data_IF_413645857365
#
_entry.id   IF_413645857365
#
_cell.length_a   1.000
_cell.length_b   1.000
_cell.length_c   1.000
_cell.angle_alpha   90.00
_cell.angle_beta   90.00
_cell.angle_gamma   90.00
#
_symmetry.space_group_name_H-M   'P 1'
#
loop_
_entity.id
_entity.type
_entity.pdbx_description
1 polymer ?
#
# COMPACT_ATOMS: atom_id res chain seq x y z
N UNK A 1 46.76 -9.01 -38.55
CA UNK A 1 47.02 -7.80 -38.51
C UNK A 1 46.89 -6.91 -37.24
N UNK A 2 47.33 -7.57 -36.15
CA UNK A 2 48.42 -6.32 -35.87
C UNK A 2 47.37 -5.14 -35.01
N UNK A 3 47.40 -5.10 -33.63
CA UNK A 3 48.00 -4.02 -32.43
C UNK A 3 46.73 -3.97 -31.38
N UNK A 4 46.99 -4.92 -30.34
CA UNK A 4 47.76 -4.54 -29.62
C UNK A 4 47.48 -3.48 -28.59
N UNK A 5 47.25 -3.50 -26.98
CA UNK A 5 47.94 -2.84 -25.99
C UNK A 5 47.21 -2.00 -25.22
N UNK A 6 45.96 -2.27 -24.06
CA UNK A 6 46.41 -2.20 -22.43
C UNK A 6 46.51 -0.88 -22.13
N UNK A 7 46.77 -0.90 -20.67
CA UNK A 7 45.96 -0.04 -20.06
C UNK A 7 46.41 0.73 -18.83
N UNK A 8 45.66 1.25 -17.88
CA UNK A 8 46.34 2.12 -17.05
C UNK A 8 45.31 2.33 -16.02
N UNK A 9 45.48 1.48 -14.73
CA UNK A 9 46.43 1.79 -13.60
C UNK A 9 46.24 3.24 -12.73
N UNK A 10 45.49 2.73 -11.04
CA UNK A 10 45.95 2.34 -10.34
C UNK A 10 45.48 2.85 -9.01
N UNK A 11 44.86 1.60 -8.64
CA UNK A 11 45.89 1.02 -7.09
C UNK A 11 46.49 1.49 -6.68
N UNK A 12 46.82 1.62 -5.29
CA UNK A 12 46.38 1.24 -4.17
C UNK A 12 46.77 1.77 -2.83
N UNK A 13 45.90 1.72 -1.68
CA UNK A 13 46.66 0.43 -0.13
C UNK A 13 46.64 1.32 0.49
N UNK A 14 46.39 0.94 2.01
CA UNK A 14 47.36 0.86 2.95
C UNK A 14 46.68 2.28 4.47
N UNK A 15 45.68 1.64 4.51
CA UNK A 15 45.84 0.52 6.18
C UNK A 15 45.91 1.18 7.42
N UNK A 16 45.35 0.87 8.71
CA UNK A 16 46.08 0.95 10.18
C UNK A 16 45.44 2.23 10.61
N UNK A 17 44.47 1.43 11.88
CA UNK A 17 44.56 1.32 13.47
C UNK A 17 45.62 2.52 14.28
N UNK A 18 45.07 3.15 14.76
CA UNK A 18 45.37 2.75 16.58
C UNK A 18 44.58 4.31 17.29
N UNK A 19 44.17 3.98 18.28
CA UNK A 19 44.27 4.86 19.43
C UNK A 19 43.09 5.97 19.85
N UNK A 20 42.76 4.93 21.51
CA UNK A 20 41.75 5.51 22.29
C UNK A 20 41.74 7.35 22.75
N UNK A 21 41.42 7.13 23.49
CA UNK A 21 40.88 8.73 24.12
C UNK A 21 41.38 10.39 23.53
N UNK A 22 40.15 11.45 23.54
CA UNK A 22 39.75 11.54 25.25
C UNK A 22 38.39 12.33 24.90
N UNK A 23 37.58 12.15 26.20
CA UNK A 23 36.61 13.14 26.39
C UNK A 23 37.01 14.71 26.36
N UNK A 24 35.92 15.77 26.25
CA UNK A 24 35.59 17.08 26.61
C UNK A 24 35.77 18.12 25.97
N UNK A 25 34.79 19.03 25.68
CA UNK A 25 34.15 20.33 25.70
C UNK A 25 34.65 20.67 23.86
N UNK A 26 33.37 20.86 23.56
CA UNK A 26 32.13 22.18 23.00
C UNK A 26 30.79 22.12 22.89
N UNK A 27 30.57 22.58 24.18
CA UNK A 27 29.26 22.96 24.23
C UNK A 27 29.25 24.28 24.78
N UNK A 28 28.36 25.22 24.51
CA UNK A 28 27.63 26.63 24.85
C UNK A 28 28.58 27.36 23.78
N UNK A 29 28.06 27.93 22.48
CA UNK A 29 27.43 29.43 22.00
C UNK A 29 27.21 29.31 20.83
N UNK A 30 26.05 30.48 20.79
CA UNK A 30 25.23 30.64 19.43
C UNK A 30 23.72 29.57 20.32
N UNK A 31 23.19 29.74 20.81
CA UNK A 31 21.92 30.42 20.54
C UNK A 31 21.32 31.13 21.51
N UNK A 32 22.17 32.61 21.77
CA UNK A 32 21.42 33.85 22.47
C UNK A 32 21.07 34.90 21.45
N UNK A 33 20.44 34.80 20.50
CA UNK A 33 20.31 36.35 20.08
C UNK A 33 19.05 36.41 18.97
N UNK A 34 17.70 35.89 19.43
CA UNK A 34 16.31 35.99 18.70
C UNK A 34 15.71 35.93 19.90
N UNK A 35 15.91 36.07 21.27
CA UNK A 35 14.37 36.26 22.27
C UNK A 35 13.71 37.59 22.89
N UNK A 36 14.56 38.75 22.43
CA UNK A 36 14.82 40.20 22.75
C UNK A 36 14.01 41.28 22.44
N UNK A 37 13.21 41.30 20.92
CA UNK A 37 12.84 42.01 20.66
C UNK A 37 10.98 41.97 20.11
N UNK A 38 10.28 41.22 21.10
CA UNK A 38 8.73 40.94 21.00
C UNK A 38 8.21 41.35 22.31
N UNK A 39 8.64 41.84 23.58
CA UNK A 39 7.83 42.12 24.32
C UNK A 39 8.07 43.72 24.88
N UNK A 40 8.69 44.66 23.92
CA UNK A 40 8.42 45.82 23.97
C UNK A 40 7.36 46.82 22.79
N UNK A 41 6.17 46.22 22.89
CA UNK A 41 5.06 46.87 21.80
C UNK A 41 3.36 46.08 22.52
N UNK A 42 3.36 46.66 23.65
CA UNK A 42 1.79 46.44 24.37
C UNK A 42 1.68 47.44 26.34
N UNK A 43 2.49 48.32 26.58
CA UNK A 43 2.03 49.47 26.61
C UNK A 43 2.16 50.57 27.00
N UNK A 44 1.69 51.57 26.10
CA UNK A 44 0.69 52.63 26.19
C UNK A 44 -0.80 52.46 25.38
N UNK A 45 -1.34 53.50 26.73
CA UNK A 45 -2.49 53.99 26.15
C UNK A 45 -3.91 53.28 25.99
N UNK A 46 -4.61 52.70 27.30
CA UNK A 46 -6.26 53.41 27.40
C UNK A 46 -6.11 53.51 28.78
N UNK A 47 -6.80 54.87 28.59
CA UNK A 47 -7.05 55.41 30.03
C UNK A 47 -8.91 55.15 30.15
N UNK A 48 -8.93 54.13 30.82
CA UNK A 48 -10.49 54.49 31.42
C UNK A 48 -10.84 54.77 32.70
N UNK A 49 -12.11 56.03 32.85
CA UNK A 49 -12.16 56.73 34.43
C UNK A 49 -12.97 55.69 34.55
N UNK A 50 -12.88 55.49 36.30
CA UNK A 50 -13.34 55.51 37.26
C UNK A 50 -15.06 54.84 37.43
N UNK A 51 -15.57 53.63 37.21
CA UNK A 51 -16.79 53.30 37.65
C UNK A 51 -16.62 52.11 39.11
N UNK A 52 -16.94 52.32 40.34
CA UNK A 52 -16.31 51.38 41.54
C UNK A 52 -16.94 49.62 41.20
N UNK A 53 -15.70 49.27 41.80
CA UNK A 53 -16.66 47.60 41.90
C UNK A 53 -15.46 47.05 42.63
N UNK A 54 -15.46 46.77 44.40
CA UNK A 54 -14.65 46.22 44.93
C UNK A 54 -13.45 45.61 44.80
N UNK A 55 -12.65 45.80 44.84
CA UNK A 55 -10.78 44.90 44.50
C UNK A 55 -11.13 43.97 45.72
N UNK A 56 -11.90 42.71 45.17
CA UNK A 56 -11.29 41.34 45.86
C UNK A 56 -10.24 41.10 45.80
N UNK A 57 -8.65 40.94 46.35
CA UNK A 57 -7.48 40.25 45.94
C UNK A 57 -7.39 39.02 46.45
N UNK A 58 -7.73 38.53 45.36
CA UNK A 58 -7.41 36.78 45.53
C UNK A 58 -6.45 36.74 45.97
N UNK A 59 -5.48 36.28 46.94
CA UNK A 59 -4.03 35.73 47.63
C UNK A 59 -3.74 34.77 46.17
N UNK A 60 -2.31 34.59 45.94
CA UNK A 60 -1.70 33.80 45.16
C UNK A 60 -1.90 32.18 45.59
N UNK A 61 -2.22 32.00 46.64
CA UNK A 61 -2.38 30.67 46.95
C UNK A 61 -3.56 30.12 45.65
N UNK A 62 -4.61 30.84 46.39
CA UNK A 62 -6.04 30.73 45.14
C UNK A 62 -5.98 31.04 44.06
N UNK A 63 -5.35 31.88 43.43
CA UNK A 63 -4.52 31.50 42.00
C UNK A 63 -3.88 30.38 41.60
N UNK A 64 -3.08 29.89 42.42
CA UNK A 64 -2.13 28.67 41.88
C UNK A 64 -2.98 27.59 42.16
N UNK A 65 -4.54 27.73 43.11
CA UNK A 65 -5.60 26.47 43.15
C UNK A 65 -6.31 26.61 41.69
N UNK A 66 -6.32 27.44 41.27
CA UNK A 66 -7.27 27.51 40.33
C UNK A 66 -6.63 26.96 38.73
N UNK A 67 -5.29 27.73 38.62
CA UNK A 67 -4.31 27.16 37.02
C UNK A 67 -4.18 25.57 37.49
N UNK A 68 -3.61 25.04 38.89
CA UNK A 68 -3.52 23.68 39.06
C UNK A 68 -5.18 22.89 39.08
N UNK A 69 -6.25 23.40 38.96
CA UNK A 69 -7.38 22.59 38.39
C UNK A 69 -7.64 22.74 37.14
N UNK A 70 -7.19 23.64 36.44
CA UNK A 70 -7.27 24.13 34.92
C UNK A 70 -6.36 23.58 34.12
N UNK A 71 -5.11 22.80 34.44
CA UNK A 71 -3.94 21.62 34.40
C UNK A 71 -4.74 20.67 34.11
N UNK A 72 -5.20 20.50 35.57
CA UNK A 72 -5.72 18.82 35.73
C UNK A 72 -6.98 18.80 34.57
N UNK A 73 -7.80 19.64 34.38
CA UNK A 73 -9.14 19.74 33.36
C UNK A 73 -8.59 19.48 31.87
N UNK A 74 -7.35 20.21 31.71
CA UNK A 74 -6.44 20.11 30.14
C UNK A 74 -6.16 18.34 30.31
N UNK A 75 -5.95 17.95 31.42
CA UNK A 75 -4.98 16.71 31.02
C UNK A 75 -5.54 16.15 31.13
N UNK A 76 -7.25 15.93 32.03
CA UNK A 76 -8.32 14.83 31.36
C UNK A 76 -8.72 15.12 30.14
N UNK A 77 -9.03 16.20 29.87
CA UNK A 77 -9.47 16.81 28.54
C UNK A 77 -8.62 15.83 27.01
N UNK A 78 -7.39 15.88 27.39
CA UNK A 78 -6.42 15.22 26.85
C UNK A 78 -6.34 13.84 26.46
N UNK A 79 -6.55 13.31 27.93
CA UNK A 79 -6.35 12.29 28.31
C UNK A 79 -7.83 11.15 27.58
N UNK A 80 -9.06 12.13 27.58
CA UNK A 80 -10.32 11.63 26.99
C UNK A 80 -10.49 11.86 25.15
N UNK A 81 -9.89 12.62 25.14
CA UNK A 81 -9.14 12.83 23.37
C UNK A 81 -8.17 11.63 22.98
N UNK A 82 -7.41 11.45 24.01
CA UNK A 82 -6.90 10.14 23.07
C UNK A 82 -7.60 8.80 23.71
N UNK A 83 -7.98 8.75 24.72
CA UNK A 83 -8.72 7.61 24.71
C UNK A 83 -9.79 7.32 23.78
N UNK A 84 -10.57 8.59 22.94
CA UNK A 84 -11.87 8.81 22.04
C UNK A 84 -10.82 8.34 20.83
N UNK A 85 -9.78 8.77 20.74
CA UNK A 85 -9.09 8.48 18.94
C UNK A 85 -8.63 7.01 19.74
N UNK A 86 -8.38 6.16 20.51
CA UNK A 86 -8.37 5.31 20.65
C UNK A 86 -9.00 3.93 20.43
N UNK A 87 -10.32 4.75 20.87
CA UNK A 87 -12.00 3.63 21.29
C UNK A 87 -12.23 4.33 19.81
N UNK A 88 -11.99 4.40 18.69
CA UNK A 88 -12.80 4.96 17.59
C UNK A 88 -12.31 3.89 16.39
N UNK A 89 -11.27 2.96 17.43
CA UNK A 89 -10.62 2.11 16.01
C UNK A 89 -11.27 0.83 16.24
N UNK A 90 -13.01 0.76 17.10
CA UNK A 90 -13.42 -0.58 16.34
C UNK A 90 -13.68 -0.71 15.17
N UNK A 91 -12.47 -1.08 14.64
CA UNK A 91 -11.88 -2.10 13.11
C UNK A 91 -13.42 -3.10 13.43
N UNK A 92 -14.62 -2.62 12.52
CA UNK A 92 -16.09 -3.62 12.09
C UNK A 92 -15.22 -5.04 11.81
N UNK A 93 -15.37 -5.77 12.81
CA UNK A 93 -15.14 -6.97 12.61
C UNK A 93 -15.82 -7.65 11.60
N UNK A 94 -14.99 -7.53 10.45
CA UNK A 94 -15.74 -8.42 9.40
C UNK A 94 -16.03 -9.75 9.08
N UNK A 95 -16.29 -10.44 10.39
CA UNK A 95 -16.31 -11.40 11.12
C UNK A 95 -17.62 -12.40 10.20
N UNK A 96 -18.12 -12.07 9.10
CA UNK A 96 -18.97 -12.97 8.01
C UNK A 96 -18.60 -12.93 6.80
N UNK A 97 -16.86 -12.94 6.02
CA UNK A 97 -17.14 -13.01 4.61
C UNK A 97 -16.34 -14.68 4.80
N UNK A 98 -17.35 -15.37 4.57
CA UNK A 98 -17.30 -16.66 3.94
C UNK A 98 -16.49 -17.12 2.70
N UNK A 99 -15.36 -17.17 3.08
CA UNK A 99 -14.71 -17.82 2.13
C UNK A 99 -14.28 -18.97 1.57
N UNK A 100 -14.36 -19.55 -0.07
CA UNK A 100 -14.46 -20.75 0.24
C UNK A 100 -16.02 -21.25 -0.99
N UNK A 101 -17.01 -20.06 -0.41
CA UNK A 101 -17.83 -20.30 -0.95
C UNK A 101 -18.29 -18.94 -2.01
N UNK A 102 -19.24 -19.09 -3.36
CA UNK A 102 -19.50 -17.98 -4.36
C UNK A 102 -18.21 -17.57 -4.68
N UNK A 103 -18.45 -16.57 -5.73
CA UNK A 103 -18.02 -15.98 -6.88
C UNK A 103 -18.56 -14.55 -7.24
N UNK A 104 -18.12 -13.54 -6.96
CA UNK A 104 -18.59 -12.27 -7.56
C UNK A 104 -18.28 -12.19 -8.79
N UNK A 105 -18.82 -10.92 -9.27
CA UNK A 105 -18.63 -10.34 -10.57
C UNK A 105 -17.32 -10.27 -11.15
N UNK A 106 -16.78 -9.38 -10.12
CA UNK A 106 -15.03 -9.84 -9.88
C UNK A 106 -14.29 -10.30 -10.30
N UNK A 107 -15.16 -11.77 -9.49
CA UNK A 107 -13.81 -13.09 -9.64
C UNK A 107 -14.21 -13.61 -10.82
N UNK A 108 -15.82 -13.40 -11.50
CA UNK A 108 -15.75 -14.06 -12.68
C UNK A 108 -15.49 -13.22 -13.26
N UNK A 109 -14.52 -12.02 -13.50
CA UNK A 109 -14.19 -11.76 -14.56
C UNK A 109 -12.59 -11.29 -14.96
N UNK A 110 -12.19 -11.60 -13.62
CA UNK A 110 -10.64 -11.67 -13.31
C UNK A 110 -10.44 -12.83 -13.13
N UNK A 111 -10.82 -14.21 -12.73
CA UNK A 111 -10.18 -15.22 -12.24
C UNK A 111 -10.59 -16.16 -13.59
N UNK A 112 -9.52 -16.64 -14.47
CA UNK A 112 -9.53 -17.47 -15.95
C UNK A 112 -10.07 -18.64 -15.05
N UNK A 113 -11.27 -18.92 -15.79
CA UNK A 113 -12.38 -19.89 -15.16
C UNK A 113 -11.61 -21.54 -15.16
N UNK A 114 -10.55 -21.68 -16.04
CA UNK A 114 -10.11 -22.77 -16.40
C UNK A 114 -8.79 -22.88 -15.21
N UNK A 115 -8.55 -22.39 -14.10
CA UNK A 115 -7.52 -22.53 -12.95
C UNK A 115 -8.49 -22.61 -11.82
N UNK A 116 -10.08 -22.25 -11.83
CA UNK A 116 -10.92 -22.18 -10.28
C UNK A 116 -10.94 -24.08 -9.89
N UNK A 117 -11.05 -24.91 -11.33
CA UNK A 117 -10.95 -26.03 -10.10
C UNK A 117 -10.08 -27.10 -10.00
N UNK A 118 -8.82 -26.17 -10.28
CA UNK A 118 -7.18 -26.52 -10.18
C UNK A 118 -7.16 -25.71 -8.41
N UNK A 119 -8.12 -24.81 -8.15
CA UNK A 119 -7.78 -23.94 -6.10
C UNK A 119 -9.04 -24.99 -5.35
N UNK A 120 -9.98 -25.26 -6.13
CA UNK A 120 -10.76 -25.86 -5.46
C UNK A 120 -10.44 -27.09 -5.32
N UNK A 121 -9.67 -27.89 -6.15
CA UNK A 121 -9.34 -29.04 -5.69
C UNK A 121 -8.41 -29.29 -4.22
N UNK A 122 -7.77 -28.02 -4.65
CA UNK A 122 -6.13 -27.68 -3.55
C UNK A 122 -7.08 -27.33 -2.12
N UNK A 123 -8.30 -26.36 -2.28
CA UNK A 123 -8.90 -26.47 -1.32
C UNK A 123 -9.47 -26.92 -0.28
N UNK A 124 -10.07 -28.06 -1.10
CA UNK A 124 -11.11 -30.03 -1.07
C UNK A 124 -9.51 -30.60 0.12
N UNK A 125 -8.23 -30.29 -0.66
CA UNK A 125 -7.03 -31.24 -0.18
C UNK A 125 -6.32 -30.15 1.41
N UNK A 126 -5.95 -29.34 1.16
CA UNK A 126 -5.58 -28.16 2.11
C UNK A 126 -6.48 -27.75 3.12
N UNK A 127 -7.72 -27.47 2.66
CA UNK A 127 -8.71 -27.04 3.71
C UNK A 127 -8.65 -25.08 3.79
N UNK A 128 -7.56 -24.90 1.98
CA UNK A 128 -7.39 -23.36 2.31
C UNK A 128 -8.12 -22.51 1.36
N UNK A 129 -8.73 -21.95 1.33
CA UNK A 129 -10.01 -20.80 0.88
C UNK A 129 -9.48 -21.18 -0.90
N UNK A 130 -10.40 -21.31 -2.00
CA UNK A 130 -10.13 -21.38 -2.98
C UNK A 130 -9.99 -19.84 -3.03
N UNK A 131 -10.67 -18.83 -3.26
CA UNK A 131 -10.34 -17.34 -3.09
C UNK A 131 -9.34 -16.49 -3.05
N UNK A 132 -8.81 -17.60 -2.12
CA UNK A 132 -7.63 -17.02 -1.14
C UNK A 132 -6.13 -17.54 -1.79
N UNK A 133 -6.57 -18.79 -2.49
CA UNK A 133 -5.25 -19.25 -3.38
C UNK A 133 -5.42 -18.41 -4.70
N UNK A 134 -6.36 -17.94 -5.92
CA UNK A 134 -6.63 -16.95 -6.58
C UNK A 134 -6.15 -15.82 -6.58
N UNK A 135 -6.61 -15.32 -5.54
CA UNK A 135 -5.70 -14.21 -4.93
C UNK A 135 -3.93 -14.07 -4.86
N UNK A 136 -3.57 -14.88 -4.24
CA UNK A 136 -2.31 -15.14 -4.42
C UNK A 136 -1.67 -15.66 -5.63
N UNK A 137 -2.27 -16.03 -6.48
CA UNK A 137 -1.83 -16.54 -7.96
C UNK A 137 -2.31 -14.95 -8.62
N UNK A 138 -3.32 -13.83 -8.48
CA UNK A 138 -3.16 -13.09 -8.75
C UNK A 138 -2.12 -11.95 -8.72
N UNK A 139 -1.72 -11.94 -7.39
CA UNK A 139 -0.51 -10.81 -6.98
C UNK A 139 0.81 -11.25 -7.37
N UNK A 140 1.21 -12.65 -7.64
CA UNK A 140 2.45 -13.30 -7.92
C UNK A 140 3.05 -13.12 -9.52
N UNK A 141 1.63 -13.48 -10.04
CA UNK A 141 1.60 -13.68 -11.58
C UNK A 141 0.77 -12.91 -12.05
N UNK A 142 -0.37 -12.31 -12.04
CA UNK A 142 -1.61 -12.06 -12.62
C UNK A 142 -2.16 -12.87 -12.90
N UNK A 143 -2.25 -13.88 -12.82
CA UNK A 143 -3.35 -15.43 -12.98
C UNK A 143 -1.95 -15.86 -14.44
N UNK A 144 -0.26 -16.13 -14.39
CA UNK A 144 0.25 -16.33 -15.16
C UNK A 144 0.90 -15.32 -16.36
N UNK A 145 0.17 -14.26 -16.19
CA UNK A 145 0.39 -13.19 -17.67
C UNK A 145 1.73 -12.79 -17.60
N UNK A 146 2.74 -12.76 -16.60
CA UNK A 146 3.81 -12.34 -16.81
C UNK A 146 4.83 -13.14 -16.87
N UNK A 147 5.54 -12.91 -18.15
CA UNK A 147 6.49 -13.46 -18.89
C UNK A 147 8.06 -12.57 -19.25
N UNK A 148 9.31 -13.59 -18.38
CA UNK A 148 9.29 -14.71 -17.76
C UNK A 148 8.37 -14.98 -16.28
N UNK A 149 7.91 -16.15 -15.80
CA UNK A 149 7.55 -16.28 -14.33
C UNK A 149 8.69 -16.14 -13.60
N UNK A 150 9.66 -15.21 -13.73
CA UNK A 150 10.72 -15.50 -12.66
C UNK A 150 10.79 -14.10 -11.72
N UNK A 151 10.58 -13.57 -10.98
CA UNK A 151 10.53 -12.31 -10.13
C UNK A 151 12.44 -11.82 -10.12
N UNK A 152 13.01 -10.54 -10.11
CA UNK A 152 13.65 -9.59 -9.82
C UNK A 152 14.61 -10.62 -8.38
N UNK A 153 14.12 -11.61 -7.69
CA UNK A 153 14.90 -12.35 -6.35
C UNK A 153 14.58 -13.64 -6.53
N UNK A 154 14.37 -14.16 -8.19
CA UNK A 154 14.60 -15.35 -8.67
C UNK A 154 13.48 -16.33 -7.82
N UNK A 155 12.48 -15.88 -7.47
CA UNK A 155 11.37 -16.38 -7.42
C UNK A 155 10.75 -17.00 -8.81
N UNK A 156 10.35 -18.15 -8.93
CA UNK A 156 9.87 -18.73 -10.01
C UNK A 156 8.49 -19.55 -10.21
N UNK A 157 7.65 -19.70 -11.25
CA UNK A 157 6.25 -20.49 -11.19
C UNK A 157 4.98 -19.82 -11.25
N UNK A 158 4.03 -20.07 -11.24
CA UNK A 158 2.52 -19.58 -10.86
C UNK A 158 2.77 -18.54 -9.86
N UNK A 159 3.14 -19.65 -8.81
CA UNK A 159 3.13 -19.13 -7.63
C UNK A 159 3.93 -18.79 -6.93
N UNK A 160 5.10 -17.97 -7.97
CA UNK A 160 6.57 -17.31 -7.44
C UNK A 160 7.12 -18.10 -6.38
N UNK A 161 7.40 -19.58 -6.09
CA UNK A 161 8.67 -20.00 -5.26
C UNK A 161 9.83 -19.65 -5.31
N UNK A 162 10.44 -19.14 -4.29
CA UNK A 162 11.35 -19.49 -3.69
C UNK A 162 12.46 -20.57 -4.14
N UNK A 163 13.46 -21.07 -4.47
CA UNK A 163 13.89 -22.39 -4.91
C UNK A 163 14.23 -23.19 -3.62
N UNK A 164 14.60 -22.14 -2.28
CA UNK A 164 14.66 -23.03 -1.08
C UNK A 164 13.24 -23.47 -0.11
N UNK A 165 12.22 -22.38 -0.46
CA UNK A 165 10.91 -22.80 -0.09
C UNK A 165 10.40 -23.97 -0.60
N UNK A 166 10.74 -23.92 -1.87
CA UNK A 166 10.14 -25.57 -3.15
C UNK A 166 10.69 -26.80 -2.83
N UNK A 167 12.06 -26.72 -2.86
CA UNK A 167 12.59 -27.65 -2.60
C UNK A 167 13.05 -28.35 -0.84
N UNK A 168 13.40 -27.19 -0.33
CA UNK A 168 12.78 -27.18 1.22
C UNK A 168 14.91 -26.46 1.66
N UNK A 169 14.90 -25.92 2.60
CA UNK A 169 15.88 -25.50 3.21
C UNK A 169 16.66 -26.12 4.02
N UNK A 170 16.61 -27.69 3.98
CA UNK A 170 17.84 -28.66 4.77
C UNK A 170 18.73 -28.71 3.45
N UNK A 171 18.39 -28.20 2.21
CA UNK A 171 19.04 -28.40 0.80
C UNK A 171 21.03 -27.48 1.36
N UNK A 172 21.77 -28.41 0.74
CA UNK A 172 23.13 -27.76 1.39
C UNK A 172 23.52 -26.44 0.79
N UNK A 173 22.90 -26.29 -0.58
CA UNK A 173 23.17 -24.63 -1.31
C UNK A 173 22.14 -23.74 -0.79
N UNK A 174 21.22 -23.93 0.02
CA UNK A 174 20.32 -22.87 0.34
C UNK A 174 20.84 -21.80 1.29
N UNK A 175 20.45 -20.55 1.24
CA UNK A 175 20.89 -19.55 1.50
C UNK A 175 20.22 -18.31 1.43
N UNK A 176 20.66 -16.90 2.38
CA UNK A 176 20.35 -15.60 2.26
C UNK A 176 18.56 -16.13 1.59
N UNK A 177 17.92 -15.42 1.24
CA UNK A 177 16.64 -14.88 0.99
C UNK A 177 15.97 -16.19 0.07
N UNK A 178 16.67 -17.36 0.20
CA UNK A 178 15.84 -18.56 -0.11
C UNK A 178 16.24 -19.30 -1.99
N UNK A 179 17.59 -18.13 -1.93
CA UNK A 179 18.59 -18.48 -2.98
C UNK A 179 18.76 -20.12 -2.89
N UNK A 180 19.20 -21.35 -3.95
CA UNK A 180 19.73 -22.19 -3.60
C UNK A 180 20.26 -22.62 -5.06
N UNK A 181 20.99 -22.98 -5.32
CA UNK A 181 21.91 -23.77 -6.77
C UNK A 181 21.18 -25.28 -6.51
N UNK A 182 20.00 -25.64 -6.91
CA UNK A 182 19.45 -26.58 -6.94
C UNK A 182 19.09 -27.21 -8.25
N UNK A 183 19.55 -28.25 -9.01
CA UNK A 183 19.41 -28.58 -10.60
C UNK A 183 17.60 -28.80 -10.56
N UNK A 184 17.60 -28.91 -11.96
CA UNK A 184 16.32 -28.80 -12.41
C UNK A 184 15.51 -30.21 -12.05
N UNK A 185 16.13 -31.36 -12.05
CA UNK A 185 16.31 -32.44 -12.07
C UNK A 185 15.75 -32.90 -9.87
N UNK A 186 16.16 -31.74 -9.53
CA UNK A 186 16.19 -32.25 -8.24
C UNK A 186 15.13 -31.17 -7.80
N UNK A 187 15.03 -30.15 -8.73
CA UNK A 187 13.91 -29.20 -8.25
C UNK A 187 12.44 -29.83 -8.64
N UNK A 188 12.18 -30.82 -9.54
CA UNK A 188 10.90 -31.53 -9.77
C UNK A 188 11.02 -32.86 -9.50
N UNK A 189 11.72 -32.85 -8.50
CA UNK A 189 11.85 -34.69 -8.13
C UNK A 189 11.34 -34.86 -6.52
N UNK A 190 9.89 -35.25 -6.75
CA UNK A 190 9.04 -35.15 -5.28
C UNK A 190 9.82 -35.68 -3.99
N UNK A 191 10.67 -36.90 -4.32
CA UNK A 191 11.62 -37.12 -3.40
C UNK A 191 12.60 -36.39 -2.54
N UNK A 192 13.31 -35.18 -3.59
CA UNK A 192 14.09 -34.97 -3.48
C UNK A 192 13.36 -33.50 -2.31
N UNK A 193 12.01 -32.88 -3.02
CA UNK A 193 11.52 -32.03 -1.61
C UNK A 193 10.97 -32.74 -0.45
N UNK A 194 11.20 -33.82 -0.26
CA UNK A 194 10.70 -34.27 0.80
C UNK A 194 11.84 -34.46 1.68
N UNK A 195 12.80 -35.13 1.18
CA UNK A 195 14.32 -35.43 1.90
C UNK A 195 14.41 -33.72 2.33
N UNK A 196 14.64 -33.28 1.62
CA UNK A 196 14.63 -31.41 2.06
C UNK A 196 14.04 -30.60 2.60
N UNK A 197 12.08 -30.96 2.86
CA UNK A 197 12.07 -30.71 3.77
C UNK A 197 10.91 -29.22 3.31
N UNK A 198 11.06 -29.25 1.54
CA UNK A 198 9.68 -28.50 0.87
C UNK A 198 8.88 -28.45 0.73
N UNK A 199 8.10 -27.72 0.26
CA UNK A 199 7.02 -27.48 0.01
C UNK A 199 6.21 -28.05 -1.79
N UNK A 200 7.02 -28.41 -2.50
CA UNK A 200 7.09 -28.53 -4.02
C UNK A 200 5.78 -30.09 -4.02
N UNK A 201 5.09 -29.86 -4.43
CA UNK A 201 3.91 -30.96 -4.83
C UNK A 201 3.88 -31.34 -6.20
N UNK A 202 4.09 -32.76 -6.50
CA UNK A 202 3.20 -33.34 -7.69
C UNK A 202 1.75 -33.31 -7.49
N UNK A 203 0.75 -32.30 -7.82
CA UNK A 203 -0.50 -32.23 -7.77
C UNK A 203 -1.36 -32.63 -8.74
N UNK A 204 -0.96 -32.87 -9.83
CA UNK A 204 -1.44 -33.43 -11.41
C UNK A 204 -1.22 -35.19 -11.57
N UNK A 205 -0.17 -35.34 -10.53
CA UNK A 205 0.63 -36.99 -10.23
C UNK A 205 1.21 -37.44 -11.40
N UNK A 206 2.20 -36.64 -11.94
CA UNK A 206 3.03 -37.24 -13.18
C UNK A 206 4.07 -37.59 -13.15
N UNK A 207 4.47 -37.60 -11.72
CA UNK A 207 5.70 -38.05 -11.04
C UNK A 207 7.06 -36.66 -10.90
N UNK A 208 6.33 -35.64 -11.02
CA UNK A 208 6.91 -34.46 -10.86
C UNK A 208 6.35 -33.30 -10.38
N UNK A 209 7.26 -32.41 -9.18
CA UNK A 209 6.45 -31.23 -8.85
C UNK A 209 7.00 -30.37 -9.53
N UNK A 210 6.94 -29.47 -10.66
CA UNK A 210 6.98 -28.21 -11.17
C UNK A 210 6.60 -27.14 -11.33
N UNK A 211 7.16 -26.05 -10.50
CA UNK A 211 6.80 -24.81 -10.00
C UNK A 211 6.18 -23.89 -11.34
N UNK A 212 6.64 -24.35 -12.58
CA UNK A 212 5.74 -24.14 -13.83
C UNK A 212 4.90 -24.90 -14.36
N UNK A 213 4.12 -25.70 -13.58
CA UNK A 213 2.96 -26.29 -13.42
C UNK A 213 2.07 -25.52 -12.94
N UNK A 214 0.75 -25.42 -13.50
CA UNK A 214 -0.11 -24.93 -12.61
C UNK A 214 -0.86 -25.50 -11.24
N UNK A 215 -1.32 -26.73 -11.65
CA UNK A 215 -1.25 -27.58 -10.51
C UNK A 215 -1.00 -27.81 -9.54
N UNK A 216 0.43 -28.27 -9.71
CA UNK A 216 1.63 -28.54 -8.64
C UNK A 216 2.05 -26.93 -7.59
N UNK A 217 2.25 -25.97 -8.52
CA UNK A 217 2.36 -24.39 -7.85
C UNK A 217 1.56 -23.97 -6.97
N UNK A 218 -0.13 -24.28 -7.34
CA UNK A 218 -1.01 -23.92 -6.24
C UNK A 218 -1.34 -25.23 -5.21
N UNK A 219 -1.00 -26.03 -5.76
CA UNK A 219 -0.99 -27.61 -4.87
C UNK A 219 0.15 -27.05 -3.50
N UNK A 220 1.57 -26.40 -4.22
CA UNK A 220 2.27 -25.97 -3.14
C UNK A 220 2.32 -25.05 -2.18
N UNK A 221 1.45 -24.14 -3.04
CA UNK A 221 0.92 -22.89 -2.30
C UNK A 221 -0.20 -22.86 -1.50
N UNK A 222 -1.36 -24.15 -1.76
CA UNK A 222 -2.10 -24.49 -0.76
C UNK A 222 -1.33 -25.35 0.55
N UNK A 223 -0.14 -26.17 0.37
CA UNK A 223 0.63 -27.03 1.42
C UNK A 223 0.91 -25.71 2.16
N UNK A 224 1.36 -25.18 1.42
CA UNK A 224 2.55 -23.77 2.73
C UNK A 224 1.83 -22.81 3.30
N UNK A 225 0.06 -22.61 2.19
CA UNK A 225 -0.09 -21.86 3.43
C UNK A 225 -0.96 -22.78 4.76
N UNK A 226 -1.23 -24.24 4.39
CA UNK A 226 -2.31 -24.54 5.29
C UNK A 226 -0.92 -24.48 6.38
N UNK A 227 -0.09 -25.36 6.23
CA UNK A 227 1.12 -25.68 7.30
C UNK A 227 1.76 -24.29 7.90
N UNK A 228 1.40 -22.96 7.44
CA UNK A 228 1.57 -22.21 8.53
C UNK A 228 0.34 -21.14 8.88
N UNK A 229 -0.88 -22.07 8.94
CA UNK A 229 -2.38 -21.90 10.03
C UNK A 229 -3.34 -21.44 9.21
N UNK A 230 -3.27 -21.38 7.76
CA UNK A 230 -4.44 -20.69 7.08
C UNK A 230 -5.57 -21.73 7.20
N UNK A 231 -5.92 -22.89 7.41
CA UNK A 231 -6.68 -24.07 7.22
C UNK A 231 -7.01 -23.96 8.89
N UNK A 232 -6.48 -23.02 9.39
CA UNK A 232 -6.51 -23.39 11.14
C UNK A 232 -7.74 -21.41 11.56
N UNK A 233 -7.66 -20.61 10.35
CA UNK A 233 -8.14 -19.92 10.72
C UNK A 233 -7.41 -18.57 10.68
N UNK A 234 -5.61 -19.05 11.07
CA UNK A 234 -5.15 -18.29 10.93
C UNK A 234 -4.19 -17.47 9.10
N UNK A 235 -5.15 -16.75 8.78
CA UNK A 235 -4.84 -16.38 7.25
C UNK A 235 -3.96 -15.59 7.16
N UNK A 236 -4.24 -14.36 7.72
CA UNK A 236 -3.28 -13.44 7.72
C UNK A 236 -2.14 -13.51 8.02
N UNK A 237 -1.35 -14.62 9.47
CA UNK A 237 0.05 -14.80 9.29
C UNK A 237 0.17 -16.05 8.38
N UNK A 238 -0.14 -17.14 7.96
CA UNK A 238 0.06 -17.48 6.92
C UNK A 238 0.07 -17.19 5.51
N UNK A 239 -0.37 -16.17 5.36
CA UNK A 239 0.05 -14.85 4.06
C UNK A 239 0.96 -14.42 4.24
N UNK A 240 1.48 -13.97 5.63
CA UNK A 240 2.17 -12.70 6.18
C UNK A 240 4.09 -13.79 5.68
N UNK A 241 3.98 -15.03 6.26
CA UNK A 241 4.68 -16.31 6.20
C UNK A 241 5.38 -16.05 4.95
N UNK A 242 4.26 -16.50 3.90
CA UNK A 242 4.22 -16.45 2.38
C UNK A 242 5.52 -15.42 1.98
N UNK A 243 5.45 -13.88 1.79
CA UNK A 243 5.91 -12.73 1.62
C UNK A 243 6.93 -12.11 2.60
N UNK A 244 6.51 -12.56 3.82
CA UNK A 244 7.10 -11.34 4.71
C UNK A 244 6.45 -10.01 4.86
N UNK A 245 5.70 -9.17 4.00
CA UNK A 245 5.34 -8.03 3.92
C UNK A 245 3.83 -7.67 4.51
N UNK A 246 3.62 -7.26 5.26
CA UNK A 246 2.33 -6.29 5.57
C UNK A 246 1.71 -5.49 3.82
N UNK A 247 2.42 -5.01 3.46
CA UNK A 247 1.60 -4.93 1.81
C UNK A 247 0.90 -6.01 1.02
N UNK A 248 1.74 -7.09 1.01
CA UNK A 248 1.66 -8.04 0.51
C UNK A 248 0.60 -8.90 1.11
N UNK A 249 0.44 -9.21 2.52
CA UNK A 249 -1.03 -9.45 2.83
C UNK A 249 -2.15 -8.48 2.76
N UNK A 250 -2.15 -7.11 3.05
CA UNK A 250 -3.00 -6.28 2.38
C UNK A 250 -4.13 -6.45 0.89
N UNK A 251 -2.56 -6.82 -0.11
CA UNK A 251 -2.97 -6.66 -1.26
C UNK A 251 -3.51 -8.57 -1.59
N UNK A 252 -3.31 -9.09 -0.94
CA UNK A 252 -3.97 -10.50 -1.14
C UNK A 252 -5.15 -10.68 -0.76
N UNK A 253 -5.38 -10.05 0.89
CA UNK A 253 -6.62 -10.20 1.75
C UNK A 253 -7.72 -9.42 1.02
N UNK A 254 -7.51 -7.91 0.33
CA UNK A 254 -8.52 -7.75 -0.57
C UNK A 254 -8.91 -8.10 -1.89
N UNK A 255 -8.16 -8.54 -2.76
CA UNK A 255 -8.16 -9.53 -3.51
C UNK A 255 -9.36 -10.62 -3.33
N UNK A 256 -9.11 -11.16 -2.13
CA UNK A 256 -9.79 -11.90 -1.71
C UNK A 256 -11.32 -12.21 -1.51
N UNK A 257 -11.17 -10.78 -0.83
CA UNK A 257 -12.65 -10.30 0.05
C UNK A 257 -13.09 -9.95 -1.39
N UNK A 258 -12.32 -9.13 -2.48
CA UNK A 258 -12.91 -8.53 -3.39
C UNK A 258 -13.83 -9.94 -4.54
N UNK A 259 -13.05 -11.07 -4.45
CA UNK A 259 -13.59 -12.00 -5.40
C UNK A 259 -14.77 -12.59 -4.72
N UNK A 260 -14.88 -12.55 -3.65
CA UNK A 260 -16.74 -12.86 -2.93
C UNK A 260 -17.45 -11.93 -2.58
N UNK A 261 -16.81 -11.23 -2.41
CA UNK A 261 -18.10 -9.77 -2.08
C UNK A 261 -18.97 -8.97 -2.99
N UNK A 262 -17.76 -9.29 -4.31
CA UNK A 262 -17.63 -8.24 -5.01
C UNK A 262 -17.53 -6.28 -4.67
N UNK A 263 -17.53 -5.42 -5.23
CA UNK A 263 -17.85 -4.28 -5.01
C UNK A 263 -19.02 -3.57 -4.02
N UNK A 264 -19.18 -3.51 -3.34
CA UNK A 264 -19.95 -2.66 -2.81
C UNK A 264 -20.66 -1.68 -3.74
N UNK A 265 -21.55 -1.88 -4.60
CA UNK A 265 -21.93 -0.78 -4.95
C UNK A 265 -22.78 0.32 -3.93
N UNK A 266 -22.42 1.36 -3.85
CA UNK A 266 -23.45 2.41 -3.03
C UNK A 266 -25.31 1.95 -3.52
N UNK A 267 -26.34 1.50 -3.31
CA UNK A 267 -27.28 1.65 -3.95
C UNK A 267 -27.56 3.43 -4.47
N UNK A 268 -27.98 3.68 -5.70
CA UNK A 268 -28.48 4.81 -5.44
C UNK A 268 -30.42 5.55 -4.70
N UNK A 269 -29.39 5.85 -3.77
CA UNK A 269 -30.43 6.20 -2.33
C UNK A 269 -30.00 6.17 -1.08
N UNK A 270 -28.69 5.60 -1.08
CA UNK A 270 -27.98 5.83 0.31
C UNK A 270 -27.13 7.61 0.22
N UNK A 271 -27.59 8.53 0.86
CA UNK A 271 -27.32 9.62 0.90
C UNK A 271 -25.58 9.81 0.90
N UNK A 272 -25.03 8.96 0.09
CA UNK A 272 -23.42 9.08 -0.05
C UNK A 272 -23.14 10.56 -0.73
N UNK A 273 -22.28 11.36 -0.43
CA UNK A 273 -22.07 12.10 -0.74
C UNK A 273 -21.54 12.59 -2.22
N UNK A 274 -22.55 13.72 -2.96
CA UNK A 274 -22.30 13.91 -4.27
C UNK A 274 -20.85 13.90 -4.80
N UNK A 275 -20.69 13.46 -6.44
CA UNK A 275 -19.04 13.64 -6.70
C UNK A 275 -18.91 14.98 -6.89
N UNK A 276 -19.32 15.97 -6.39
CA UNK A 276 -18.48 17.84 -5.71
C UNK A 276 -17.61 17.19 -4.22
N UNK A 277 -18.36 16.48 -3.65
CA UNK A 277 -17.73 16.32 -2.33
C UNK A 277 -16.16 15.23 -2.79
N UNK A 278 -16.47 14.18 -3.56
CA UNK A 278 -14.76 13.27 -3.94
C UNK A 278 -13.99 14.59 -4.23
N UNK A 279 -14.31 15.07 -4.90
CA UNK A 279 -13.03 16.33 -5.31
C UNK A 279 -12.82 17.10 -4.60
N UNK A 280 -13.38 17.63 -3.54
CA UNK A 280 -13.36 18.63 -2.33
C UNK A 280 -12.24 18.04 -1.44
N UNK A 281 -12.82 16.69 -0.66
CA UNK A 281 -11.35 15.82 -0.30
C UNK A 281 -9.51 16.07 -0.73
N UNK A 282 -9.93 15.79 -2.23
CA UNK A 282 -8.59 15.77 -2.68
C UNK A 282 -7.87 17.18 -3.05
N UNK A 283 -8.73 18.56 -3.01
CA UNK A 283 -8.22 19.33 -2.50
C UNK A 283 -6.87 20.45 -1.58
N UNK A 284 -7.48 19.72 -0.39
CA UNK A 284 -6.35 20.01 0.95
C UNK A 284 -5.10 19.63 0.24
N UNK A 285 -4.15 18.63 -0.32
CA UNK A 285 -3.18 18.61 -0.80
C UNK A 285 -2.65 19.24 -1.78
N UNK A 286 -3.35 20.38 -2.67
CA UNK A 286 -3.14 21.34 -3.29
C UNK A 286 -2.04 22.34 -2.73
N UNK A 287 -1.00 22.45 -3.35
CA UNK A 287 0.16 22.81 -2.23
C UNK A 287 0.69 21.91 -1.33
N UNK A 288 0.34 20.91 -0.69
CA UNK A 288 0.57 20.30 0.79
C UNK A 288 1.26 18.80 0.37
N UNK A 289 1.79 18.96 -0.74
CA UNK A 289 1.71 17.40 -1.35
C UNK A 289 2.72 17.38 -2.66
N UNK A 290 3.86 16.11 -2.52
CA UNK A 290 4.49 16.01 -3.58
C UNK A 290 4.34 14.50 -4.75
N UNK A 291 4.68 14.92 -5.81
CA UNK A 291 4.69 13.50 -6.40
C UNK A 291 5.73 12.64 -6.19
N UNK A 292 5.84 11.00 -5.81
CA UNK A 292 6.70 10.48 -5.82
C UNK A 292 6.42 9.45 -6.11
N UNK A 293 6.81 8.36 -7.12
CA UNK A 293 6.43 7.40 -7.88
C UNK A 293 6.57 6.12 -6.39
N UNK A 294 5.38 5.47 -7.08
CA UNK A 294 4.62 4.40 -5.98
C UNK A 294 4.77 5.44 -4.19
N UNK A 295 4.97 6.79 -4.51
CA UNK A 295 4.44 6.61 -2.85
C UNK A 295 3.05 7.12 -2.76
N UNK A 296 2.58 7.04 -1.51
CA UNK A 296 1.42 6.94 -0.63
C UNK A 296 0.52 6.13 -0.29
N UNK A 297 1.23 4.94 -0.26
CA UNK A 297 0.75 3.33 -0.26
C UNK A 297 0.75 3.02 1.44
N UNK A 298 0.99 3.91 1.82
CA UNK A 298 1.39 3.48 3.46
C UNK A 298 0.85 5.07 4.19
N UNK A 299 0.65 5.04 6.07
CA UNK A 299 0.03 6.33 5.89
C UNK A 299 1.59 7.08 6.43
N UNK A 300 2.41 7.07 6.22
CA UNK A 300 4.20 7.52 6.00
C UNK A 300 3.96 8.33 5.42
N UNK A 301 3.76 7.92 4.32
CA UNK A 301 3.58 8.73 2.98
C UNK A 301 2.32 9.49 2.64
N UNK A 302 1.39 8.98 3.04
CA UNK A 302 -0.10 9.97 3.31
C UNK A 302 0.15 11.00 4.20
N UNK A 303 0.61 10.67 5.36
CA UNK A 303 0.73 12.08 6.16
C UNK A 303 1.73 12.76 6.03
N UNK A 304 2.73 12.72 4.65
CA UNK A 304 3.46 13.90 4.51
C UNK A 304 3.37 14.36 3.18
N UNK A 305 2.01 14.21 2.34
CA UNK A 305 1.58 14.29 1.11
C UNK A 305 2.30 13.76 0.40
N UNK A 306 3.05 12.91 0.34
CA UNK A 306 4.00 11.81 -0.98
C UNK A 306 2.79 10.87 -1.62
N UNK A 307 2.70 11.45 -2.50
CA UNK A 307 1.60 10.46 -3.78
C UNK A 307 2.20 10.26 -5.02
N UNK A 308 2.05 8.74 -5.55
CA UNK A 308 1.88 9.19 -6.81
C UNK A 308 0.34 9.18 -7.53
N UNK A 309 -0.22 9.41 -8.84
CA UNK A 309 -1.08 9.59 -9.12
C UNK A 309 -2.13 8.82 -9.14
N UNK A 310 -2.29 6.99 -8.91
CA UNK A 310 -3.18 5.98 -8.78
C UNK A 310 -3.22 5.84 -6.91
N UNK A 311 -2.15 6.34 -6.30
CA UNK A 311 -2.45 6.61 -4.22
C UNK A 311 -3.12 7.35 -3.92
N UNK A 312 -2.98 8.67 -4.95
CA UNK A 312 -4.01 10.23 -4.66
C UNK A 312 -5.46 9.53 -5.19
N UNK A 313 -6.05 8.76 -6.16
CA UNK A 313 -7.15 8.56 -6.34
C UNK A 313 -7.70 7.68 -5.38
N UNK A 314 -6.85 6.32 -5.22
CA UNK A 314 -7.63 5.85 -3.85
C UNK A 314 -7.55 6.59 -2.64
N UNK A 315 -6.63 7.40 -2.56
CA UNK A 315 -7.14 8.10 -1.17
C UNK A 315 -8.67 8.91 -1.13
N UNK A 316 -8.34 9.48 -2.26
CA UNK A 316 -9.74 10.58 -2.44
C UNK A 316 -11.03 9.83 -2.41
N UNK A 317 -10.91 8.61 -3.02
CA UNK A 317 -11.85 7.96 -3.07
C UNK A 317 -12.60 6.77 -1.95
N UNK A 318 -11.46 6.59 -1.10
CA UNK A 318 -11.28 5.99 0.13
C UNK A 318 -11.88 6.89 1.07
N UNK A 319 -11.60 8.25 1.51
CA UNK A 319 -11.87 9.21 2.38
C UNK A 319 -13.54 9.58 1.76
N UNK A 320 -14.45 9.27 0.86
CA UNK A 320 -15.37 9.38 0.25
C UNK A 320 -16.20 8.33 0.39
N UNK A 321 -15.95 7.18 1.21
CA UNK A 321 -16.09 5.69 1.07
C UNK A 321 -16.53 4.91 -0.12
N UNK A 322 -15.65 4.89 -1.13
CA UNK A 322 -15.66 4.05 -1.99
C UNK A 322 -14.20 3.30 -2.38
N UNK A 323 -14.20 1.81 -2.23
CA UNK A 323 -13.51 1.29 -1.96
C UNK A 323 -13.17 0.98 -3.64
N UNK A 324 -11.90 1.22 -4.08
CA UNK A 324 -11.15 1.25 -5.49
C UNK A 324 -9.89 -0.18 -5.34
N UNK A 325 -9.97 -0.94 -4.11
CA UNK A 325 -9.14 -1.75 -4.11
C UNK A 325 -8.16 -1.20 -2.92
N UNK A 326 -7.27 -2.15 -2.40
CA UNK A 326 -6.04 -2.14 -1.29
C UNK A 326 -5.12 -0.95 -1.13
N UNK A 327 -4.77 -0.13 -0.80
CA UNK A 327 -4.03 0.94 -0.66
C UNK A 327 -2.73 0.32 -1.30
N UNK A 328 -2.02 -0.52 -1.02
CA UNK A 328 -0.87 -1.23 -1.50
C UNK A 328 -0.91 -1.03 -2.79
N UNK A 329 -1.77 -1.55 -3.78
CA UNK A 329 -1.96 -2.29 -4.48
C UNK A 329 -2.47 -1.20 -5.58
N UNK A 330 -3.46 -0.61 -5.70
CA UNK A 330 -4.05 0.11 -6.00
C UNK A 330 -3.01 1.33 -6.88
N UNK A 331 -3.13 0.86 -8.54
CA UNK A 331 -2.40 1.16 -9.85
C UNK A 331 -3.05 2.29 -10.72
N UNK A 332 -2.80 2.87 -11.41
CA UNK A 332 -3.44 3.36 -12.77
C UNK A 332 -3.98 1.78 -13.60
N UNK A 333 -3.16 0.63 -13.53
CA UNK A 333 -3.66 -0.68 -14.40
C UNK A 333 -4.84 -1.21 -13.51
N UNK A 334 -4.88 -0.95 -12.17
CA UNK A 334 -6.24 -1.37 -11.75
C UNK A 334 -7.55 -0.58 -11.93
N UNK A 335 -6.98 0.36 -12.07
CA UNK A 335 -8.30 1.70 -11.60
C UNK A 335 -8.91 1.53 -12.55
N UNK A 336 -8.35 1.08 -14.32
CA UNK A 336 -8.55 1.65 -15.52
C UNK A 336 -9.62 0.47 -15.91
N UNK A 337 -9.75 -0.84 -15.07
CA UNK A 337 -10.59 -2.01 -15.13
C UNK A 337 -11.90 -1.83 -14.41
N UNK A 338 -11.87 -0.60 -13.06
CA UNK A 338 -13.19 -0.23 -12.00
C UNK A 338 -14.08 0.15 -13.15
N UNK A 339 -15.21 0.42 -12.41
CA UNK A 339 -16.81 0.89 -12.98
C UNK A 339 -16.92 0.65 -14.47
N UNK A 340 -17.90 1.87 -14.64
CA UNK A 340 -18.43 2.02 -16.23
C UNK A 340 -17.69 2.46 -17.03
N UNK A 341 -17.38 2.32 -18.36
CA UNK A 341 -16.85 3.26 -19.36
C UNK A 341 -17.69 4.07 -19.77
N UNK A 342 -17.29 5.47 -19.54
CA UNK A 342 -18.32 6.41 -20.07
C UNK A 342 -17.61 6.98 -20.93
N UNK A 343 -18.86 7.46 -22.24
CA UNK A 343 -18.19 8.42 -23.67
C UNK A 343 -17.57 10.10 -22.75
N UNK A 344 -16.56 10.43 -23.66
CA UNK A 344 -16.18 11.52 -23.06
C UNK A 344 -17.11 12.71 -23.15
N UNK A 345 -18.29 12.81 -23.77
CA UNK A 345 -19.28 13.81 -23.50
C UNK A 345 -19.81 13.41 -22.63
N UNK A 346 -20.21 12.70 -22.01
CA UNK A 346 -21.33 12.50 -20.71
C UNK A 346 -20.50 12.27 -19.55
N UNK A 347 -18.95 12.92 -19.39
CA UNK A 347 -18.12 12.99 -18.38
C UNK A 347 -18.90 13.94 -17.31
N UNK A 348 -18.77 13.31 -15.89
CA UNK A 348 -19.36 14.04 -14.50
C UNK A 348 -18.22 14.26 -13.85
N UNK A 349 -17.87 15.28 -12.88
CA UNK A 349 -17.05 15.15 -11.67
C UNK A 349 -17.08 14.15 -10.63
N UNK A 350 -16.27 13.39 -10.85
CA UNK A 350 -15.80 11.95 -9.92
C UNK A 350 -15.39 11.32 -10.98
N UNK A 351 -15.59 10.98 -12.15
CA UNK A 351 -15.32 10.30 -13.65
C UNK A 351 -13.48 9.76 -12.82
N UNK A 352 -12.78 8.87 -13.11
CA UNK A 352 -11.66 8.98 -13.45
C UNK A 352 -11.26 9.43 -15.07
N UNK A 353 -10.54 9.64 -15.35
CA UNK A 353 -9.66 10.27 -16.48
C UNK A 353 -8.27 9.77 -16.80
N UNK A 354 -7.82 9.29 -17.81
CA UNK A 354 -6.77 8.41 -17.77
C UNK A 354 -6.00 8.92 -19.32
N UNK A 355 -4.93 8.82 -19.47
CA UNK A 355 -3.93 9.53 -20.15
C UNK A 355 -2.25 8.67 -20.56
N UNK A 356 -1.99 8.66 -21.94
CA UNK A 356 -0.51 8.85 -22.08
C UNK A 356 0.29 9.05 -22.42
N UNK A 357 0.67 9.09 -20.99
CA UNK A 357 1.67 9.78 -20.64
C UNK A 357 3.31 9.09 -21.43
N UNK A 358 3.91 8.31 -20.00
CA UNK A 358 5.17 7.33 -20.39
C UNK A 358 4.90 5.94 -20.75
N UNK A 359 3.57 5.76 -20.77
CA UNK A 359 2.97 4.95 -21.32
C UNK A 359 1.18 5.23 -21.35
N UNK A 360 0.87 3.36 -22.51
CA UNK A 360 -0.55 4.10 -22.22
C UNK A 360 -0.95 3.72 -20.93
N UNK A 361 -1.84 4.50 -20.70
CA UNK A 361 -2.73 4.67 -19.29
C UNK A 361 -1.89 4.95 -18.16
N UNK A 362 -0.61 5.59 -18.95
CA UNK A 362 0.51 5.80 -17.90
C UNK A 362 0.01 7.02 -16.82
N UNK A 363 -1.19 7.76 -16.85
CA UNK A 363 -1.88 8.75 -15.80
C UNK A 363 -3.40 8.46 -15.48
N UNK A 364 -3.43 9.25 -14.28
CA UNK A 364 -4.76 8.63 -13.73
C UNK A 364 -5.11 10.13 -12.93
N UNK A 365 -6.39 10.98 -13.22
CA UNK A 365 -6.56 11.91 -12.22
C UNK A 365 -8.47 11.87 -11.97
N UNK A 366 -9.04 12.70 -11.55
CA UNK A 366 -10.17 12.71 -11.10
C UNK A 366 -11.05 14.17 -11.89
N UNK A 367 -11.76 13.33 -12.83
CA UNK A 367 -12.11 15.11 -13.75
C UNK A 367 -13.61 16.02 -12.39
N UNK A 368 -13.69 16.64 -12.73
CA UNK A 368 -13.80 17.78 -11.68
C UNK A 368 -15.14 18.58 -12.58
N UNK A 369 -14.97 18.74 -14.02
CA UNK A 369 -16.15 19.47 -14.48
C UNK A 369 -14.91 20.41 -15.14
N UNK A 370 -15.97 21.38 -16.05
CA UNK A 370 -15.44 22.40 -16.83
C UNK A 370 -14.02 21.59 -17.79
N UNK A 371 -14.23 20.88 -18.52
CA UNK A 371 -12.40 20.40 -19.13
C UNK A 371 -11.29 20.01 -18.15
N UNK A 372 -11.08 20.21 -16.39
CA UNK A 372 -10.45 19.91 -15.87
C UNK A 372 -10.13 18.65 -14.66
N UNK A 373 -9.39 18.14 -14.59
CA UNK A 373 -9.21 17.28 -13.68
C UNK A 373 -7.82 17.44 -12.39
N UNK A 374 -8.76 16.59 -11.27
CA UNK A 374 -7.53 17.24 -10.30
C UNK A 374 -6.42 15.49 -9.96
N UNK A 375 -5.29 15.57 -9.75
CA UNK A 375 -4.40 14.61 -9.82
C UNK A 375 -3.04 14.88 -9.25
N UNK A 376 -1.95 13.93 -8.72
CA UNK A 376 -0.79 13.92 -8.68
C UNK A 376 0.28 14.16 -9.86
N UNK A 377 0.42 15.30 -10.01
CA UNK A 377 1.65 15.53 -11.11
C UNK A 377 2.85 15.60 -10.24
N UNK A 378 4.04 15.20 -11.34
CA UNK A 378 5.64 14.96 -11.13
C UNK A 378 5.84 16.16 -10.54
N UNK A 379 5.55 17.26 -11.39
CA UNK A 379 6.43 18.40 -10.72
C UNK A 379 5.60 19.56 -10.01
N UNK A 380 4.47 19.03 -9.68
CA UNK A 380 3.74 20.19 -8.92
C UNK A 380 3.07 19.54 -7.59
N UNK A 381 3.01 18.11 -7.28
CA UNK A 381 2.17 17.21 -6.28
C UNK A 381 0.85 17.38 -7.37
N UNK A 382 -0.02 17.20 -5.74
CA UNK A 382 -1.68 17.61 -6.06
C UNK A 382 -1.70 18.83 -6.63
N UNK A 383 -2.29 18.78 -7.99
CA UNK A 383 -2.77 20.49 -8.78
C UNK A 383 -3.86 19.89 -9.38
N UNK A 384 -5.13 21.01 -10.23
CA UNK A 384 -6.06 20.94 -11.28
C UNK A 384 -5.31 21.47 -12.52
N UNK A 385 -5.77 20.82 -13.32
CA UNK A 385 -4.92 20.88 -14.66
C UNK A 385 -5.93 20.94 -15.89
N UNK A 386 -6.27 21.89 -16.70
CA UNK A 386 -6.74 21.88 -17.68
C UNK A 386 -6.51 20.93 -19.08
N UNK A 387 -7.46 19.83 -19.23
CA UNK A 387 -7.41 19.07 -20.10
C UNK A 387 -7.73 19.31 -21.86
N UNK A 388 -8.24 20.45 -21.94
CA UNK A 388 -9.24 20.87 -23.27
C UNK A 388 -7.78 21.59 -23.70
N UNK A 389 -6.92 22.07 -23.21
CA UNK A 389 -5.55 22.89 -24.11
C UNK A 389 -4.30 22.01 -23.30
N UNK A 390 -3.35 22.25 -24.89
CA UNK A 390 -1.71 22.05 -24.04
C UNK A 390 -1.66 20.69 -23.84
N UNK A 391 -0.35 20.10 -23.20
CA UNK A 391 0.01 19.05 -22.86
C UNK A 391 -1.24 17.63 -22.09
N UNK A 392 -2.04 18.16 -21.17
CA UNK A 392 -3.54 17.16 -21.11
C UNK A 392 -3.78 17.09 -22.13
N UNK A 393 -4.62 17.90 -23.00
CA UNK A 393 -5.14 17.43 -24.56
C UNK A 393 -4.16 16.70 -24.85
N UNK A 394 -3.24 17.16 -25.52
CA UNK A 394 -2.57 15.55 -26.05
C UNK A 394 -2.67 14.42 -25.74
N UNK A 395 -2.25 14.32 -24.17
CA UNK A 395 -2.30 12.95 -23.47
C UNK A 395 -3.30 12.44 -22.97
N UNK A 396 -4.55 13.16 -23.20
CA UNK A 396 -6.20 12.27 -22.78
C UNK A 396 -6.30 11.53 -23.73
N UNK A 397 -6.47 10.29 -23.15
CA UNK A 397 -6.94 9.04 -24.54
C UNK A 397 -7.79 8.61 -24.31
N UNK A 398 -9.06 9.46 -23.83
CA UNK A 398 -10.26 9.11 -24.12
C UNK A 398 -10.79 8.19 -23.30
N UNK A 399 -10.54 7.64 -22.35
CA UNK A 399 -10.96 6.75 -21.78
C UNK A 399 -11.19 7.62 -20.36
N UNK A 400 -12.69 6.65 -19.91
CA UNK A 400 -13.56 7.70 -18.19
C UNK A 400 -14.24 5.91 -18.30
N UNK A 401 -13.59 6.68 -16.65
CA UNK A 401 -14.63 5.39 -15.99
C UNK A 401 -14.95 5.87 -14.88
N UNK A 402 -16.61 5.76 -14.39
CA UNK A 402 -17.26 6.09 -13.61
C UNK A 402 -17.70 4.93 -12.58
N UNK A 403 -17.16 4.98 -11.38
CA UNK A 403 -17.47 4.17 -10.22
C UNK A 403 -18.61 4.07 -9.58
#
# INVERSE_FOLDING_TARGET
>A
MSQTNEPYTSDDSGARKAGKATAKKAGTHVAKKAGKKIVQKAAAGVAVKSGGAAAFSIGWPAVIAIVIAWIILIVLAFTFIILVATSGNETASRDNVTWGEGISEIGENEIPSEFIPVYQEAEKKYGVPWNLLAAHHRVETVFSTIEPMISPVGATGHMQFMPCTWVGWNHPSCSGLGEGNISEAELTDPKAIEKYGGYGVDGDGDGKADPNNLKDSVFAAANYLASNGASEGNIREAVFAYNHADWYVEEVMGFADSYVDGYVAIEEGSKGKSGVEVVDVGREWIGNSQYVFGGGRNQSDISRGRFDCSSFVHWVFDQAGIDVGPLGSTSTDTLKHLGKPIAKRDMKPGDLVFFDTYKQDGHVGIYIGDGEFIGAQTNKGVSIEDMTQGYWEEKFNGRVKRL
#
